data_IF_548568172469
#
_entry.id   IF_548568172469
#
_cell.length_a   1.000
_cell.length_b   1.000
_cell.length_c   1.000
_cell.angle_alpha   90.00
_cell.angle_beta   90.00
_cell.angle_gamma   90.00
#
_symmetry.space_group_name_H-M   'P 1'
#
loop_
_entity.id
_entity.type
_entity.pdbx_description
1 polymer ?
#
# COMPACT_ATOMS: atom_id res chain seq x y z
N UNK A 1 60.75 -2.44 -4.17
CA UNK A 1 59.34 -2.69 -5.70
C UNK A 1 58.32 -3.65 -4.46
N UNK A 2 57.13 -2.29 -4.48
CA UNK A 2 55.69 -2.23 -4.08
C UNK A 2 54.92 -3.56 -4.66
N UNK A 3 53.97 -4.22 -3.81
CA UNK A 3 52.91 -4.09 -4.36
C UNK A 3 51.97 -3.80 -3.36
N UNK A 4 51.18 -3.07 -3.42
CA UNK A 4 49.99 -2.22 -3.07
C UNK A 4 48.72 -3.10 -2.86
N UNK A 5 48.43 -3.16 -1.88
CA UNK A 5 46.85 -3.79 -1.86
C UNK A 5 46.26 -2.76 -1.01
N UNK A 6 44.84 -2.51 -2.11
CA UNK A 6 44.36 -1.11 -1.46
C UNK A 6 43.42 -1.56 -0.30
N UNK A 7 43.63 -0.66 0.58
CA UNK A 7 42.89 -0.59 1.92
C UNK A 7 41.47 -0.25 1.34
N UNK A 8 40.14 -1.03 1.01
CA UNK A 8 38.64 -0.85 0.72
C UNK A 8 38.30 -0.13 1.74
N UNK A 9 38.49 1.20 1.87
CA UNK A 9 37.82 2.26 2.85
C UNK A 9 36.41 1.84 2.31
N UNK A 10 35.15 1.36 2.96
CA UNK A 10 33.92 1.31 3.38
C UNK A 10 33.64 3.22 3.66
N UNK A 11 33.65 3.27 2.51
CA UNK A 11 32.97 4.62 2.20
C UNK A 11 31.34 4.55 2.75
N UNK A 12 31.16 5.05 3.91
CA UNK A 12 29.58 5.10 4.49
C UNK A 12 29.01 6.23 4.21
N UNK A 13 28.22 5.77 2.86
CA UNK A 13 27.51 7.00 2.31
C UNK A 13 26.62 7.37 3.56
N UNK A 14 26.94 8.52 4.11
CA UNK A 14 25.78 9.23 5.31
C UNK A 14 24.37 8.94 4.01
N UNK A 15 23.34 8.51 4.53
CA UNK A 15 21.84 8.56 4.75
C UNK A 15 21.36 10.35 4.55
N UNK A 16 21.41 10.65 3.15
CA UNK A 16 20.80 12.05 3.17
C UNK A 16 19.34 12.20 3.45
N UNK A 17 18.87 13.19 4.21
CA UNK A 17 18.19 13.35 4.97
C UNK A 17 17.34 13.90 3.82
N UNK A 18 15.94 13.12 3.75
CA UNK A 18 15.03 13.37 2.80
C UNK A 18 14.30 14.96 2.99
N UNK A 19 14.63 15.35 1.79
CA UNK A 19 14.13 17.12 1.57
C UNK A 19 12.92 16.91 2.34
N UNK A 20 12.50 18.23 3.11
CA UNK A 20 11.40 18.36 4.34
C UNK A 20 10.13 18.55 3.19
N UNK A 21 9.75 18.77 1.99
CA UNK A 21 9.19 18.62 1.22
C UNK A 21 8.51 17.83 0.70
N UNK A 22 8.32 16.27 0.71
CA UNK A 22 7.64 15.36 -0.18
C UNK A 22 6.85 14.59 1.10
N UNK A 23 5.21 14.89 1.23
CA UNK A 23 4.75 14.34 1.91
C UNK A 23 4.98 12.53 1.55
N UNK A 24 4.55 12.01 2.87
CA UNK A 24 5.28 10.16 2.85
C UNK A 24 4.27 9.55 2.03
N UNK A 25 4.98 8.67 1.34
CA UNK A 25 3.44 7.88 0.25
C UNK A 25 3.19 7.05 1.40
N UNK A 26 1.50 6.81 1.27
CA UNK A 26 1.16 5.94 2.04
C UNK A 26 0.98 4.62 1.27
N UNK A 27 1.72 3.33 1.62
CA UNK A 27 1.46 2.34 0.88
C UNK A 27 0.79 1.05 1.46
N UNK A 28 -0.77 0.91 0.87
CA UNK A 28 -1.74 -0.14 0.75
C UNK A 28 -1.16 -1.19 -0.43
N UNK A 29 -1.56 -2.65 0.86
CA UNK A 29 -1.58 -3.08 0.27
C UNK A 29 -2.82 -4.65 0.18
N UNK A 30 -3.22 -5.03 -0.79
CA UNK A 30 -4.55 -5.51 -0.79
C UNK A 30 -4.40 -7.17 -1.86
N UNK A 31 -4.69 -8.25 -1.20
CA UNK A 31 -4.48 -9.29 -1.69
C UNK A 31 -5.68 -10.04 -2.66
N UNK A 32 -5.92 -10.49 -3.57
CA UNK A 32 -6.76 -10.95 -4.33
C UNK A 32 -6.97 -11.99 -4.98
N UNK A 33 -8.11 -13.01 -4.57
CA UNK A 33 -8.27 -14.22 -5.10
C UNK A 33 -9.97 -14.44 -5.49
N UNK A 34 -10.03 -14.55 -6.41
CA UNK A 34 -11.36 -14.79 -7.30
C UNK A 34 -11.91 -13.36 -7.52
N UNK A 35 -12.70 -13.06 -8.63
CA UNK A 35 -13.69 -12.03 -8.86
C UNK A 35 -14.83 -11.23 -8.23
N UNK A 36 -15.16 -12.31 -7.26
CA UNK A 36 -16.26 -11.85 -6.26
C UNK A 36 -15.39 -11.21 -5.48
N UNK A 37 -13.93 -11.61 -4.41
CA UNK A 37 -13.88 -10.45 -3.71
C UNK A 37 -12.81 -9.40 -4.68
N UNK A 38 -12.34 -9.51 -6.05
CA UNK A 38 -12.29 -8.26 -6.60
C UNK A 38 -13.07 -6.93 -6.53
N UNK A 39 -14.34 -7.26 -6.55
CA UNK A 39 -15.61 -6.83 -6.47
C UNK A 39 -16.05 -6.26 -5.68
N UNK A 40 -16.03 -6.61 -4.29
CA UNK A 40 -16.11 -6.34 -2.96
C UNK A 40 -14.62 -4.94 -2.86
N UNK A 41 -13.70 -5.41 -3.41
CA UNK A 41 -12.68 -4.36 -2.84
C UNK A 41 -12.47 -3.22 -3.37
N UNK A 42 -13.17 -3.03 -5.14
CA UNK A 42 -13.56 -2.13 -5.33
C UNK A 42 -14.45 -1.16 -4.42
N UNK A 43 -15.43 -1.27 -4.36
CA UNK A 43 -16.23 -0.66 -2.85
C UNK A 43 -15.10 -0.20 -1.80
N UNK A 44 -14.62 -1.18 -1.75
CA UNK A 44 -13.42 -0.53 -0.41
C UNK A 44 -12.52 0.65 -1.09
N UNK A 45 -11.98 0.43 -2.17
CA UNK A 45 -10.91 0.98 -2.17
C UNK A 45 -11.42 2.40 -2.75
N UNK A 46 -12.70 2.63 -3.58
CA UNK A 46 -13.53 3.64 -3.66
C UNK A 46 -13.82 4.71 -2.34
N UNK A 47 -14.26 3.92 -1.44
CA UNK A 47 -14.54 4.20 -0.34
C UNK A 47 -13.02 5.41 0.53
N UNK A 48 -11.96 4.57 0.43
CA UNK A 48 -10.91 4.72 1.37
C UNK A 48 -10.33 6.06 -0.16
N UNK A 49 -9.93 5.96 -0.79
CA UNK A 49 -10.10 7.34 -2.31
C UNK A 49 -10.51 8.57 -1.96
N UNK A 50 -12.22 7.80 -1.56
CA UNK A 50 -12.64 9.06 -1.33
C UNK A 50 -12.60 10.12 -0.47
N UNK A 51 -12.22 9.06 0.89
CA UNK A 51 -11.87 9.72 2.27
C UNK A 51 -10.60 10.28 2.40
N UNK A 52 -9.52 10.35 1.71
CA UNK A 52 -7.74 10.52 1.41
C UNK A 52 -7.79 12.13 1.38
N UNK A 53 -7.06 12.78 2.76
CA UNK A 53 -6.77 13.92 2.70
C UNK A 53 -7.85 14.54 3.84
N UNK A 54 -8.86 13.89 3.89
CA UNK A 54 -10.03 14.86 4.80
C UNK A 54 -9.70 14.60 6.52
N UNK A 55 -9.26 14.35 6.97
CA UNK A 55 -9.23 13.79 8.15
C UNK A 55 -7.46 13.87 8.97
N UNK A 56 -7.61 15.09 9.62
CA UNK A 56 -6.45 15.16 9.98
C UNK A 56 -6.31 15.67 11.66
N UNK A 57 -6.46 14.82 12.30
CA UNK A 57 -6.45 14.19 13.55
C UNK A 57 -4.99 15.48 14.29
N UNK A 58 -4.06 15.21 14.09
CA UNK A 58 -2.61 15.82 14.36
C UNK A 58 -3.06 17.65 14.12
N UNK A 59 -3.72 18.24 14.26
CA UNK A 59 -3.97 19.83 14.78
C UNK A 59 -4.68 19.99 15.98
N UNK A 60 -4.31 20.79 16.86
CA UNK A 60 -5.13 20.78 18.20
C UNK A 60 -6.41 21.47 17.79
N UNK A 61 -6.14 22.33 16.45
CA UNK A 61 -7.83 23.08 16.32
C UNK A 61 -8.74 21.60 15.69
N UNK A 62 -8.13 20.36 15.63
CA UNK A 62 -9.02 19.64 15.02
C UNK A 62 -9.25 18.21 16.47
N UNK A 63 -8.78 19.20 17.45
CA UNK A 63 -9.31 18.03 18.75
C UNK A 63 -10.78 17.46 18.33
N UNK A 64 -10.96 15.91 18.24
CA UNK A 64 -12.18 15.64 18.54
C UNK A 64 -12.51 15.31 19.62
N UNK A 65 -13.54 16.41 19.87
CA UNK A 65 -14.04 15.72 21.42
C UNK A 65 -14.82 14.71 21.09
N UNK A 66 -14.79 13.39 22.12
CA UNK A 66 -16.15 12.09 21.39
C UNK A 66 -17.00 12.80 21.62
N UNK A 67 -17.63 13.43 20.24
CA UNK A 67 -19.36 13.55 20.26
C UNK A 67 -19.00 13.03 18.80
N UNK A 68 -20.75 12.33 18.51
CA UNK A 68 -21.29 12.20 17.92
C UNK A 68 -21.73 13.00 16.75
N UNK A 69 -20.52 13.60 16.01
CA UNK A 69 -20.57 14.28 14.94
C UNK A 69 -20.08 13.97 13.45
N UNK A 70 -20.98 13.34 12.47
CA UNK A 70 -20.04 13.03 11.38
C UNK A 70 -19.35 14.65 10.73
N UNK A 71 -19.62 15.74 11.10
CA UNK A 71 -19.39 17.10 10.54
C UNK A 71 -17.52 17.10 10.09
N UNK A 72 -16.54 16.97 8.93
CA UNK A 72 -15.33 17.18 9.24
C UNK A 72 -15.06 18.74 9.17
N UNK A 73 -14.12 18.72 10.43
CA UNK A 73 -12.91 20.30 10.51
C UNK A 73 -13.66 21.15 9.72
N UNK A 74 -14.40 22.26 9.83
CA UNK A 74 -14.96 23.32 9.04
C UNK A 74 -13.41 24.21 8.57
N UNK A 75 -12.11 24.32 9.10
CA UNK A 75 -10.88 24.71 8.77
C UNK A 75 -10.23 23.69 8.16
N UNK A 76 -10.42 22.55 7.71
CA UNK A 76 -9.49 21.68 6.48
C UNK A 76 -10.65 22.11 4.99
N UNK A 77 -9.98 23.39 4.79
CA UNK A 77 -10.76 23.28 3.61
C UNK A 77 -9.61 23.40 2.12
N UNK A 78 -9.07 22.49 2.45
CA UNK A 78 -7.68 21.88 1.45
C UNK A 78 -7.37 20.44 2.06
N UNK A 79 -7.69 19.31 1.42
CA UNK A 79 -7.75 18.05 2.17
C UNK A 79 -6.31 18.35 1.31
N UNK A 80 -5.08 18.04 1.96
CA UNK A 80 -4.10 17.61 2.09
C UNK A 80 -3.96 16.50 1.47
N UNK A 81 -3.17 16.04 -0.54
CA UNK A 81 -3.37 14.94 -1.03
C UNK A 81 -2.30 14.17 -0.64
N UNK A 82 -2.28 13.31 0.39
CA UNK A 82 -0.92 12.29 0.70
C UNK A 82 -0.76 11.02 -0.72
N UNK A 83 0.00 10.96 -1.03
CA UNK A 83 0.48 10.41 -2.32
C UNK A 83 0.09 8.68 -2.13
N UNK A 84 -0.42 7.65 -2.53
CA UNK A 84 -1.22 6.80 -2.25
C UNK A 84 -0.29 5.65 -3.35
N UNK A 85 0.66 4.73 -2.77
CA UNK A 85 0.92 3.30 -3.67
C UNK A 85 -0.12 2.59 -3.64
N UNK A 86 -0.82 1.71 -4.31
CA UNK A 86 -1.77 0.46 -3.98
C UNK A 86 -0.77 -0.51 -4.70
N UNK A 87 -0.21 -1.80 -3.80
CA UNK A 87 -0.23 -3.18 -4.34
C UNK A 87 -0.63 -4.16 -4.22
N UNK A 88 -1.31 -4.89 -5.83
CA UNK A 88 -2.00 -5.62 -5.58
C UNK A 88 -1.84 -6.85 -5.79
N UNK A 89 -2.13 -7.57 -5.09
CA UNK A 89 -1.15 -8.91 -5.14
C UNK A 89 -2.46 -10.14 -5.47
N UNK A 90 -2.61 -10.25 -7.03
CA UNK A 90 -3.60 -11.24 -7.31
C UNK A 90 -3.35 -12.25 -8.69
N UNK A 91 -4.25 -12.88 -8.43
CA UNK A 91 -4.09 -14.67 -9.19
C UNK A 91 -4.07 -13.83 -10.94
N UNK A 92 -3.29 -14.63 -11.44
CA UNK A 92 -2.97 -14.27 -12.79
C UNK A 92 -4.07 -13.97 -13.70
N UNK A 93 -5.26 -14.80 -13.91
CA UNK A 93 -6.40 -14.82 -14.47
C UNK A 93 -7.12 -13.41 -13.97
N UNK A 94 -7.08 -12.44 -12.92
CA UNK A 94 -7.83 -11.54 -12.58
C UNK A 94 -7.62 -10.37 -13.36
N UNK A 95 -6.13 -10.61 -14.01
CA UNK A 95 -4.86 -9.64 -14.15
C UNK A 95 -5.11 -8.42 -15.48
N UNK A 96 -5.88 -9.23 -16.32
CA UNK A 96 -6.98 -8.39 -17.49
C UNK A 96 -7.67 -7.27 -16.44
N UNK A 97 -8.76 -8.06 -15.84
CA UNK A 97 -9.98 -7.14 -15.05
C UNK A 97 -9.40 -6.06 -14.29
N UNK A 98 -8.33 -6.49 -13.50
CA UNK A 98 -7.60 -5.54 -12.26
C UNK A 98 -7.19 -4.38 -13.48
N UNK A 99 -6.48 -4.91 -14.57
CA UNK A 99 -5.71 -3.74 -15.66
C UNK A 99 -6.71 -2.52 -16.05
N UNK A 100 -7.91 -3.39 -16.38
CA UNK A 100 -9.06 -2.52 -17.04
C UNK A 100 -9.96 -1.62 -16.15
N UNK A 101 -9.96 -2.18 -14.88
CA UNK A 101 -10.64 -1.19 -13.78
C UNK A 101 -9.94 -0.15 -13.47
N UNK A 102 -8.51 0.14 -13.33
CA UNK A 102 -7.75 0.32 -12.81
C UNK A 102 -7.12 1.28 -13.58
N UNK A 103 -7.20 0.95 -15.31
CA UNK A 103 -6.67 2.44 -15.76
C UNK A 103 -8.33 3.64 -15.94
N UNK A 104 -9.30 3.23 -15.55
CA UNK A 104 -10.56 4.09 -15.33
C UNK A 104 -10.08 4.65 -14.12
N UNK A 105 -8.99 4.70 -12.90
CA UNK A 105 -9.14 5.28 -11.67
C UNK A 105 -8.84 6.88 -11.95
N UNK A 106 -9.58 7.35 -11.43
CA UNK A 106 -9.34 8.76 -11.61
C UNK A 106 -9.04 9.10 -10.61
N UNK A 107 -7.99 8.91 -9.71
CA UNK A 107 -7.44 9.71 -8.51
C UNK A 107 -5.95 10.24 -8.84
N UNK A 108 -5.64 11.19 -8.02
CA UNK A 108 -4.93 12.13 -7.93
C UNK A 108 -3.81 11.72 -6.93
N UNK A 109 -2.50 11.45 -7.29
CA UNK A 109 -0.85 11.20 -6.66
C UNK A 109 -0.93 9.47 -6.43
N UNK A 110 -2.05 8.78 -7.02
CA UNK A 110 -2.04 7.45 -7.38
C UNK A 110 -1.69 6.65 -8.47
N UNK A 111 -0.21 5.91 -7.39
CA UNK A 111 0.47 5.10 -8.44
C UNK A 111 -0.12 3.14 -7.72
N UNK A 112 -0.14 2.80 -8.74
CA UNK A 112 -0.22 0.83 -8.38
C UNK A 112 0.51 0.12 -8.97
N UNK A 113 0.78 -0.86 -8.58
CA UNK A 113 1.46 -2.40 -8.76
C UNK A 113 0.87 -3.64 -8.40
N UNK A 114 1.10 -4.69 -9.50
CA UNK A 114 0.39 -5.54 -9.79
C UNK A 114 1.65 -6.99 -9.59
N UNK A 115 1.44 -7.56 -9.01
CA UNK A 115 2.06 -8.80 -8.40
C UNK A 115 0.84 -9.88 -8.31
N UNK A 116 1.86 -10.98 -8.82
CA UNK A 116 1.24 -12.70 -9.00
C UNK A 116 1.02 -13.37 -7.64
N UNK A 117 -0.43 -14.04 -7.64
CA UNK A 117 -0.56 -14.24 -6.56
C UNK A 117 -0.09 -15.74 -6.42
N UNK A 118 -0.25 -16.30 -7.76
CA UNK A 118 0.29 -17.84 -7.72
C UNK A 118 1.53 -18.23 -7.94
N UNK A 119 1.97 -17.48 -8.42
CA UNK A 119 3.57 -17.72 -7.96
C UNK A 119 4.50 -18.29 -6.41
N UNK A 120 2.76 -17.75 -5.56
CA UNK A 120 3.28 -17.43 -3.89
C UNK A 120 2.55 -18.53 -3.28
N UNK A 121 1.40 -18.94 -4.10
CA UNK A 121 0.40 -19.81 -2.96
C UNK A 121 0.72 -21.27 -3.02
N UNK A 122 1.76 -21.79 -3.39
CA UNK A 122 2.49 -22.77 -3.35
C UNK A 122 3.31 -22.67 -1.77
N UNK A 123 3.36 -21.65 -1.50
CA UNK A 123 4.56 -21.65 -0.14
C UNK A 123 3.55 -21.43 0.93
N UNK A 124 2.58 -21.49 0.83
CA UNK A 124 1.13 -21.39 2.04
C UNK A 124 0.19 -22.53 1.91
N UNK A 125 0.42 -23.06 1.04
CA UNK A 125 -0.76 -24.21 0.48
C UNK A 125 -0.83 -25.27 1.17
N UNK A 126 0.15 -25.48 2.08
CA UNK A 126 0.66 -26.84 3.05
C UNK A 126 -0.34 -26.57 4.14
N UNK A 127 -0.50 -25.02 4.71
CA UNK A 127 -1.23 -25.03 5.78
C UNK A 127 -3.04 -25.11 5.72
N UNK A 128 -3.28 -25.68 6.69
CA UNK A 128 -4.55 -26.12 6.22
C UNK A 128 -5.61 -24.75 6.89
N UNK A 129 -6.65 -24.17 5.75
CA UNK A 129 -7.26 -23.92 5.85
C UNK A 129 -8.73 -24.05 5.75
N UNK A 130 -9.46 -23.94 7.02
CA UNK A 130 -10.74 -24.09 7.42
C UNK A 130 -11.75 -23.19 6.84
N UNK A 131 -11.58 -21.86 7.12
CA UNK A 131 -12.01 -20.53 7.04
C UNK A 131 -12.61 -20.50 5.63
N UNK A 132 -13.66 -19.83 5.60
CA UNK A 132 -14.50 -19.96 3.85
C UNK A 132 -13.76 -18.51 2.95
N UNK A 133 -12.83 -17.60 3.68
CA UNK A 133 -11.92 -16.55 2.90
C UNK A 133 -10.79 -17.77 2.55
N UNK A 134 -10.35 -18.87 2.60
CA UNK A 134 -9.82 -19.82 1.77
C UNK A 134 -8.11 -19.06 2.27
N UNK A 135 -7.00 -19.96 1.55
CA UNK A 135 -5.96 -19.91 1.18
C UNK A 135 -5.31 -18.23 1.04
N UNK A 136 -6.28 -17.62 0.86
CA UNK A 136 -5.99 -15.89 0.66
C UNK A 136 -5.76 -15.03 2.15
N UNK A 137 -6.38 -15.22 3.23
CA UNK A 137 -6.05 -15.52 4.49
C UNK A 137 -4.30 -15.52 5.04
N UNK A 138 -4.33 -16.73 5.00
CA UNK A 138 -2.96 -17.29 4.75
C UNK A 138 -1.88 -16.62 4.06
N UNK A 139 -2.06 -16.00 2.96
CA UNK A 139 -1.48 -15.58 1.85
C UNK A 139 -0.82 -14.25 2.08
N UNK A 140 -1.94 -13.64 3.06
CA UNK A 140 -1.17 -12.35 3.43
C UNK A 140 0.15 -12.44 4.46
N UNK A 141 0.69 -13.37 4.95
CA UNK A 141 1.73 -13.67 5.53
C UNK A 141 2.83 -13.71 4.72
N UNK A 142 2.46 -13.94 3.56
CA UNK A 142 4.11 -13.73 2.62
C UNK A 142 3.58 -12.40 1.71
N UNK A 143 2.94 -11.68 2.47
CA UNK A 143 3.13 -10.27 1.72
C UNK A 143 4.74 -9.60 1.74
N UNK A 144 5.38 -9.79 2.43
CA UNK A 144 6.71 -9.32 2.99
C UNK A 144 7.97 -9.48 1.70
N UNK A 145 7.57 -11.28 1.39
CA UNK A 145 8.26 -11.61 0.33
C UNK A 145 8.49 -11.22 -0.96
N UNK A 146 6.93 -10.69 -1.31
CA UNK A 146 6.28 -10.28 -2.58
C UNK A 146 6.87 -8.58 -2.86
N UNK A 147 6.66 -7.84 -1.76
CA UNK A 147 6.80 -6.56 -1.67
C UNK A 147 8.12 -6.06 -2.24
N UNK A 148 8.62 -4.92 -2.55
CA UNK A 148 10.50 -4.65 -2.76
C UNK A 148 10.97 -4.08 -1.11
N UNK A 149 11.97 -4.62 -1.31
CA UNK A 149 12.98 -4.46 -0.15
C UNK A 149 12.76 -2.76 0.64
N UNK A 150 12.52 -1.65 -0.04
CA UNK A 150 13.22 -0.41 0.20
C UNK A 150 11.64 -0.06 0.13
N UNK A 151 11.02 -0.31 0.93
CA UNK A 151 9.60 -0.07 1.33
C UNK A 151 9.59 0.78 2.58
N UNK A 152 9.28 1.64 3.19
CA UNK A 152 9.66 1.97 4.05
C UNK A 152 7.90 2.48 4.83
N UNK A 153 7.23 2.30 6.28
CA UNK A 153 6.64 2.59 7.04
C UNK A 153 5.91 3.78 7.16
#
# INVERSE_FOLDING_TARGET
MNPTTPTESVLIQQTRRPNSSESPTVHLVHVLKGEAAFRRSLTLLKSVFYYQGRLRSNSSKCSLRRTLSPKPCAQQRAPERTPIHLHLIAEHKLWSTIKDSASHWRVQQFQWTLYDLDEYLHRVSWIPDTHYAGVVTVAKMIVPDILPVNLTK
#
